data_IF_209285007185
#
_entry.id   IF_209285007185
#
_cell.length_a   1.000
_cell.length_b   1.000
_cell.length_c   1.000
_cell.angle_alpha   90.00
_cell.angle_beta   90.00
_cell.angle_gamma   90.00
#
_symmetry.space_group_name_H-M   'P 1'
#
loop_
_entity.id
_entity.type
_entity.pdbx_description
1 polymer ?
#
# COMPACT_ATOMS: atom_id res chain seq x y z
N UNK A 1 1.71 -3.79 -6.33
CA UNK A 1 0.64 -2.10 -6.35
C UNK A 1 0.98 -1.79 -8.15
N UNK A 2 0.15 -1.28 -8.96
CA UNK A 2 0.09 -0.71 -9.89
C UNK A 2 -0.19 0.65 -10.08
N UNK A 3 0.63 1.68 -9.86
CA UNK A 3 0.51 3.00 -10.08
C UNK A 3 -0.09 3.73 -11.50
N UNK A 4 -1.28 4.32 -11.14
CA UNK A 4 -1.80 5.31 -12.63
C UNK A 4 -2.03 6.54 -12.93
N UNK A 5 -1.43 7.13 -13.84
CA UNK A 5 -1.66 8.51 -13.58
C UNK A 5 -2.88 8.51 -14.80
N UNK A 6 -3.54 9.59 -15.10
CA UNK A 6 -4.21 10.38 -16.03
C UNK A 6 -4.97 9.39 -16.54
N UNK A 7 -5.59 8.16 -15.91
CA UNK A 7 -5.94 6.49 -16.41
C UNK A 7 -5.27 5.58 -17.17
N UNK A 8 -3.49 5.94 -16.81
CA UNK A 8 -2.69 4.93 -17.52
C UNK A 8 -2.02 3.96 -16.42
N UNK A 9 -1.45 2.72 -16.79
CA UNK A 9 -1.03 2.62 -16.03
C UNK A 9 1.03 2.86 -16.24
N UNK A 10 1.30 3.22 -15.21
CA UNK A 10 2.85 3.81 -15.40
C UNK A 10 3.45 3.11 -14.87
N UNK A 11 3.35 2.69 -13.91
CA UNK A 11 4.60 2.05 -12.95
C UNK A 11 3.89 0.82 -11.79
N UNK A 12 4.55 -0.54 -11.88
CA UNK A 12 4.14 -1.61 -10.95
C UNK A 12 5.21 -1.55 -9.92
N UNK A 13 4.90 -1.85 -8.68
CA UNK A 13 5.93 -2.39 -7.60
C UNK A 13 5.34 -3.06 -6.35
N UNK A 14 6.47 -3.42 -5.88
CA UNK A 14 6.34 -5.19 -4.96
C UNK A 14 5.63 -3.96 -3.73
N UNK A 15 5.28 -4.95 -2.67
CA UNK A 15 4.17 -3.79 -1.84
C UNK A 15 4.17 -5.07 -0.67
N UNK A 16 4.95 -3.86 0.28
CA UNK A 16 4.37 -5.16 2.04
C UNK A 16 2.92 -5.01 1.99
N UNK A 17 2.00 -5.30 2.99
CA UNK A 17 0.78 -5.33 3.37
C UNK A 17 0.41 -5.53 4.85
N UNK A 18 -0.62 -5.23 5.25
CA UNK A 18 -0.33 -5.49 6.76
C UNK A 18 -0.46 -6.88 7.30
N UNK A 19 0.10 -6.79 8.41
CA UNK A 19 0.20 -8.36 8.74
C UNK A 19 -1.32 -9.05 9.85
N UNK A 20 -2.32 -8.27 9.31
CA UNK A 20 -3.74 -8.46 10.71
C UNK A 20 -4.13 -10.26 10.54
N UNK A 21 -4.90 -10.65 11.60
CA UNK A 21 -4.60 -11.76 11.87
C UNK A 21 -3.92 -13.11 10.79
N UNK A 22 -3.11 -13.24 11.40
CA UNK A 22 -2.16 -14.32 10.80
C UNK A 22 -2.15 -14.34 9.38
N UNK A 23 -1.78 -13.31 9.15
CA UNK A 23 -1.26 -12.98 7.78
C UNK A 23 0.25 -13.91 6.94
N UNK A 24 0.31 -14.42 6.87
CA UNK A 24 1.97 -14.93 6.11
C UNK A 24 2.00 -14.50 4.92
N UNK A 25 3.64 -14.80 4.36
CA UNK A 25 4.44 -14.99 2.97
C UNK A 25 3.48 -15.88 2.63
N UNK A 26 2.93 -17.01 2.61
CA UNK A 26 2.64 -18.18 1.94
C UNK A 26 0.93 -17.82 1.61
N UNK A 27 0.01 -17.22 2.94
CA UNK A 27 -1.28 -17.14 2.95
C UNK A 27 -1.46 -15.86 3.03
N UNK A 28 -1.90 -15.21 1.92
CA UNK A 28 -2.17 -13.75 2.12
C UNK A 28 -3.52 -13.60 2.57
N UNK A 29 -3.77 -12.22 3.15
CA UNK A 29 -5.12 -12.27 3.84
C UNK A 29 -5.54 -10.80 3.52
N UNK A 30 -6.34 -10.65 3.00
CA UNK A 30 -7.46 -9.17 2.86
C UNK A 30 -8.26 -8.62 3.40
N UNK A 31 -8.68 -7.75 4.43
CA UNK A 31 -10.57 -7.46 4.71
C UNK A 31 -10.31 -5.79 4.86
N UNK A 32 -11.58 -5.30 4.05
CA UNK A 32 -12.32 -4.04 4.50
C UNK A 32 -12.17 -3.53 5.70
N UNK A 33 -12.72 -4.63 7.00
CA UNK A 33 -13.01 -4.65 7.93
C UNK A 33 -12.46 -3.76 8.60
N UNK A 34 -13.01 -2.61 9.38
CA UNK A 34 -12.75 -2.37 10.57
C UNK A 34 -12.05 -2.91 11.23
N UNK A 35 -10.53 -2.51 12.23
CA UNK A 35 -9.84 -3.64 13.61
C UNK A 35 -9.24 -4.98 12.48
N UNK A 36 -9.35 -5.05 11.25
CA UNK A 36 -8.64 -6.43 10.47
C UNK A 36 -7.38 -6.26 10.69
N UNK A 37 -7.14 -5.28 10.66
CA UNK A 37 -5.42 -5.06 10.41
C UNK A 37 -4.77 -5.29 9.07
N UNK A 38 -5.55 -6.62 8.52
CA UNK A 38 -5.25 -6.69 6.88
C UNK A 38 -4.77 -5.75 6.01
N UNK A 39 -4.58 -5.17 5.04
CA UNK A 39 -4.85 -4.35 3.67
C UNK A 39 -5.89 -5.13 3.06
N UNK A 40 -6.62 -3.89 1.97
CA UNK A 40 -7.40 -4.34 1.21
C UNK A 40 -7.14 -4.37 -0.03
N UNK A 41 -8.05 -4.52 -0.80
CA UNK A 41 -7.63 -4.66 -2.47
C UNK A 41 -8.28 -4.27 -2.99
N UNK A 42 -8.71 -3.25 -4.19
CA UNK A 42 -8.77 -2.34 -5.41
C UNK A 42 -8.49 -1.25 -5.50
N UNK A 43 -8.85 -0.42 -6.01
CA UNK A 43 -8.53 0.82 -6.79
C UNK A 43 -8.64 1.82 -5.31
N UNK A 44 -7.64 2.74 -5.16
CA UNK A 44 -7.55 3.75 -4.34
C UNK A 44 -6.93 4.94 -5.12
N UNK A 45 -7.55 6.33 -4.63
CA UNK A 45 -7.34 7.40 -5.02
C UNK A 45 -6.34 8.44 -3.44
N UNK A 46 -4.61 8.46 -3.82
CA UNK A 46 -3.90 9.44 -3.21
C UNK A 46 -4.88 11.03 -2.87
N UNK A 47 -4.83 11.12 -1.24
CA UNK A 47 -5.81 12.47 -1.47
C UNK A 47 -4.97 13.53 -0.47
N UNK A 48 -3.68 13.18 -0.24
CA UNK A 48 -3.21 13.94 0.56
C UNK A 48 -1.70 13.18 1.24
N UNK A 49 -0.75 13.98 1.20
CA UNK A 49 0.42 13.65 1.86
C UNK A 49 0.71 14.60 3.74
N UNK A 50 1.11 13.34 4.58
CA UNK A 50 1.32 13.48 5.84
C UNK A 50 2.43 13.06 6.13
N UNK A 51 3.28 13.78 7.55
CA UNK A 51 4.50 12.97 7.98
C UNK A 51 3.59 11.51 9.25
N UNK A 52 4.33 10.35 9.37
CA UNK A 52 4.30 9.48 10.50
C UNK A 52 4.69 10.30 11.69
N UNK A 53 4.52 9.49 12.95
CA UNK A 53 4.72 9.86 14.01
C UNK A 53 6.90 9.74 13.95
N UNK A 54 6.80 8.42 13.60
CA UNK A 54 8.32 8.47 13.20
C UNK A 54 9.46 9.19 12.60
N UNK A 55 8.62 10.03 12.02
CA UNK A 55 9.36 11.12 10.93
C UNK A 55 8.92 10.47 9.21
N UNK A 56 8.53 9.45 8.81
CA UNK A 56 8.96 8.85 7.65
C UNK A 56 7.64 9.95 7.03
N UNK A 57 7.38 10.24 5.45
CA UNK A 57 6.64 10.67 4.58
C UNK A 57 5.79 9.30 4.45
N UNK A 58 4.27 9.50 4.17
CA UNK A 58 3.40 8.62 3.98
C UNK A 58 1.94 9.80 2.93
N UNK A 59 1.60 8.68 2.52
CA UNK A 59 0.26 9.35 2.26
C UNK A 59 -1.01 8.96 2.03
N UNK A 60 -2.13 9.39 2.64
CA UNK A 60 -3.89 9.34 3.00
C UNK A 60 -4.15 8.65 1.53
N UNK A 61 -4.82 7.35 1.12
CA UNK A 61 -5.68 6.63 0.73
C UNK A 61 -6.77 6.70 0.91
N UNK A 62 -7.79 6.97 -0.15
CA UNK A 62 -9.59 7.09 0.20
C UNK A 62 -9.56 5.38 -1.30
N UNK A 63 -10.53 4.83 -0.67
CA UNK A 63 -10.84 3.71 -1.52
C UNK A 63 -11.97 4.13 -2.14
N UNK A 64 -12.24 3.41 -3.67
CA UNK A 64 -13.17 3.46 -4.58
C UNK A 64 -13.88 2.44 -4.67
N UNK A 65 -13.55 0.85 -4.31
CA UNK A 65 -13.89 -0.11 -4.35
C UNK A 65 -15.26 -0.57 -3.15
N UNK A 66 -15.84 -1.66 -3.68
CA UNK A 66 -16.50 -2.14 -2.42
C UNK A 66 -15.56 -2.36 -1.81
N UNK A 67 -14.60 -3.30 -1.82
CA UNK A 67 -13.74 -4.18 -1.50
C UNK A 67 -12.55 -3.11 -0.31
N UNK A 68 -12.51 -1.90 -0.09
CA UNK A 68 -11.33 -1.36 0.24
C UNK A 68 -12.39 0.40 0.62
N UNK A 69 -13.85 0.07 0.54
CA UNK A 69 -14.19 1.65 1.36
C UNK A 69 -13.95 1.97 2.14
N UNK A 70 -13.54 1.23 3.50
CA UNK A 70 -13.71 1.64 4.72
C UNK A 70 -11.57 2.03 5.10
N UNK A 71 -10.92 2.35 3.74
CA UNK A 71 -9.52 2.63 3.65
C UNK A 71 -9.07 3.94 4.55
N UNK A 72 -9.52 5.14 4.23
CA UNK A 72 -9.79 6.38 4.31
C UNK A 72 -9.59 6.28 6.01
N UNK A 73 -11.01 5.97 6.79
CA UNK A 73 -11.59 5.72 7.82
C UNK A 73 -10.74 4.61 8.85
N UNK A 74 -10.30 3.73 8.36
CA UNK A 74 -9.10 3.02 8.70
C UNK A 74 -7.78 3.26 9.00
N UNK A 75 -7.86 4.62 8.29
CA UNK A 75 -6.04 5.26 8.32
C UNK A 75 -5.29 4.41 7.19
N UNK A 76 -5.50 3.65 6.24
CA UNK A 76 -4.99 3.19 6.06
C UNK A 76 -3.64 3.99 4.90
N UNK A 77 -2.47 3.72 4.67
CA UNK A 77 -1.45 4.64 4.19
C UNK A 77 -0.81 3.94 2.95
N UNK A 78 -0.05 4.75 2.53
CA UNK A 78 1.11 3.84 1.89
C UNK A 78 2.31 4.99 2.26
N UNK A 79 3.66 3.95 2.42
CA UNK A 79 4.47 5.14 3.01
C UNK A 79 6.10 3.82 2.74
N UNK A 80 7.06 4.43 2.73
CA UNK A 80 8.29 4.15 2.11
C UNK A 80 8.74 3.25 3.60
N UNK A 81 9.45 1.91 3.28
CA UNK A 81 10.38 1.17 4.10
C UNK A 81 11.99 1.08 3.56
N UNK A 82 12.44 0.97 4.80
CA UNK A 82 13.68 0.57 4.32
C UNK A 82 14.06 -0.86 3.88
N UNK A 83 13.09 -1.87 4.79
CA UNK A 83 13.16 -3.18 4.29
C UNK A 83 12.53 -3.25 2.90
N UNK A 84 11.42 -2.81 2.55
CA UNK A 84 11.16 -2.69 0.77
C UNK A 84 12.15 -2.24 -0.25
N UNK A 85 13.16 -1.57 0.26
CA UNK A 85 14.23 -0.40 -0.18
C UNK A 85 15.78 -1.57 -0.61
N UNK A 86 15.80 -2.28 0.46
CA UNK A 86 17.25 -3.32 0.60
C UNK A 86 16.44 -4.77 -0.23
N UNK A 87 15.58 -4.92 -0.67
CA UNK A 87 15.39 -5.76 -1.49
C UNK A 87 16.02 -5.56 -3.06
N UNK A 88 16.76 -6.77 -3.49
CA UNK A 88 17.73 -6.82 -4.23
C UNK A 88 16.92 -6.80 -5.74
N UNK A 89 15.57 -7.37 -5.54
CA UNK A 89 14.59 -6.79 -6.65
C UNK A 89 13.47 -6.50 -5.95
N UNK A 90 12.40 -5.09 -6.54
CA UNK A 90 10.90 -5.46 -6.69
C UNK A 90 10.25 -5.99 -6.89
N UNK A 91 10.58 -7.78 -6.86
CA UNK A 91 9.80 -8.71 -7.28
C UNK A 91 8.29 -8.53 -6.88
N UNK A 92 7.51 -8.31 -7.90
CA UNK A 92 6.14 -8.79 -8.15
C UNK A 92 5.22 -9.80 -7.01
N UNK A 93 5.12 -9.82 -6.17
CA UNK A 93 4.09 -11.14 -4.95
C UNK A 93 5.72 -11.54 -4.26
N UNK A 94 6.48 -10.78 -4.00
CA UNK A 94 7.43 -11.25 -2.97
C UNK A 94 7.10 -10.68 -1.42
N UNK A 95 6.68 -12.00 -0.63
CA UNK A 95 6.13 -11.78 0.73
C UNK A 95 6.79 -11.59 1.68
N UNK A 96 7.12 -11.10 2.63
CA UNK A 96 8.15 -10.57 3.88
C UNK A 96 7.48 -10.32 5.00
N UNK A 97 8.49 -10.67 6.38
CA UNK A 97 8.33 -10.55 7.93
C UNK A 97 7.30 -9.65 7.42
N UNK A 98 5.75 -9.69 8.74
CA UNK A 98 5.38 -8.70 8.74
C UNK A 98 5.20 -8.31 10.02
N UNK A 99 6.04 -6.99 10.05
CA UNK A 99 5.88 -6.19 11.44
C UNK A 99 4.22 -6.05 12.20
N UNK A 100 4.43 -5.73 13.82
CA UNK A 100 3.56 -6.12 14.31
C UNK A 100 2.86 -4.44 14.12
N UNK A 101 3.33 -3.65 13.63
CA UNK A 101 3.19 -1.92 13.17
C UNK A 101 2.17 -1.39 12.43
N UNK A 102 1.92 -2.29 11.36
CA UNK A 102 0.79 -1.83 10.58
C UNK A 102 -0.47 -2.63 10.56
N UNK A 103 -1.55 -1.85 10.41
CA UNK A 103 -2.99 -1.73 10.82
C UNK A 103 -3.75 -2.31 9.14
N UNK A 104 -2.76 -1.93 8.15
CA UNK A 104 -2.97 -2.44 6.77
C UNK A 104 -2.50 -1.86 5.79
N UNK A 105 -1.87 -0.73 6.31
CA UNK A 105 -0.90 0.13 5.40
C UNK A 105 -0.44 -0.29 4.34
N UNK A 106 0.01 -0.07 3.22
CA UNK A 106 1.31 -0.16 2.34
C UNK A 106 2.39 0.40 2.14
N UNK A 107 3.35 -0.65 2.44
CA UNK A 107 4.96 -0.38 2.34
C UNK A 107 5.50 -0.52 0.99
N UNK A 108 6.31 0.16 0.50
CA UNK A 108 7.03 0.44 -1.13
C UNK A 108 8.16 0.56 -0.85
N UNK A 109 9.02 0.88 -1.65
CA UNK A 109 10.38 1.12 -1.77
C UNK A 109 10.56 2.68 -1.68
N UNK A 110 11.91 3.49 -1.23
CA UNK A 110 11.75 4.72 -1.64
C UNK A 110 11.56 5.37 -3.02
N UNK A 111 12.22 4.47 -3.54
CA UNK A 111 12.20 4.64 -5.55
C UNK A 111 10.48 5.02 -5.30
N UNK A 112 9.74 4.02 -5.60
CA UNK A 112 8.53 3.96 -5.27
C UNK A 112 8.01 4.78 -5.01
N UNK A 113 7.70 5.19 -3.47
CA UNK A 113 6.93 6.50 -3.36
C UNK A 113 7.71 7.66 -3.83
N UNK A 114 8.75 8.17 -4.10
CA UNK A 114 9.21 9.30 -5.18
C UNK A 114 8.44 9.28 -6.74
N UNK A 115 8.38 7.78 -7.12
CA UNK A 115 7.78 8.40 -8.38
C UNK A 115 6.13 8.82 -8.19
N UNK A 116 5.71 8.06 -6.65
CA UNK A 116 4.10 8.69 -6.97
C UNK A 116 4.14 10.32 -6.22
N UNK A 117 5.35 10.59 -5.33
CA UNK A 117 5.22 12.34 -5.09
C UNK A 117 5.60 12.66 -6.19
N UNK A 118 5.77 12.10 -7.44
CA UNK A 118 6.22 13.49 -8.65
C UNK A 118 5.08 14.01 -9.60
N UNK A 119 3.79 12.34 -9.23
CA UNK A 119 3.38 12.90 -10.28
C UNK A 119 2.09 14.05 -9.63
N UNK A 120 1.76 14.15 -11.05
CA UNK A 120 0.56 15.27 -10.85
C UNK A 120 -0.92 14.58 -10.73
N UNK A 121 -1.92 15.12 -9.30
CA UNK A 121 -2.83 14.71 -9.30
C UNK A 121 -3.73 15.23 -10.41
N UNK A 122 -5.04 14.00 -10.63
CA UNK A 122 -5.05 13.17 -9.72
C UNK A 122 -4.58 11.59 -9.46
N UNK A 123 -3.66 11.28 -8.50
CA UNK A 123 -3.17 10.06 -8.46
C UNK A 123 -3.92 8.54 -7.95
N UNK A 124 -4.11 7.57 -8.84
CA UNK A 124 -5.10 6.62 -8.51
C UNK A 124 -3.57 5.21 -8.21
N UNK A 125 -4.20 4.26 -7.26
CA UNK A 125 -3.35 3.18 -6.91
C UNK A 125 -4.45 1.70 -6.74
N UNK A 126 -3.88 0.51 -7.84
CA UNK A 126 -4.56 -0.61 -7.86
C UNK A 126 -3.49 -1.86 -7.29
N UNK A 127 -4.21 -2.14 -5.88
CA UNK A 127 -4.00 -2.92 -4.94
C UNK A 127 -4.37 -4.66 -5.69
N UNK A 128 -3.80 -5.45 -6.34
CA UNK A 128 -4.08 -6.71 -6.51
C UNK A 128 -3.19 -7.75 -6.01
N UNK A 129 -3.65 -8.69 -5.99
CA UNK A 129 -3.17 -9.75 -5.50
C UNK A 129 -3.44 -11.32 -6.49
N UNK A 130 -2.17 -11.79 -7.52
CA UNK A 130 -2.23 -12.83 -7.78
C UNK A 130 -2.00 -14.25 -7.36
N UNK A 131 -2.80 -15.35 -7.79
CA UNK A 131 -2.79 -16.26 -7.11
C UNK A 131 -1.65 -17.17 -7.68
#
# INVERSE_FOLDING_TARGET
MVIFNDGKPIYSGAVLHGNGKGNTPRVPKFSNKPGSKCSCLGLFKVIGTKTMGNGYPCMTLQGLDPTNSNAQTRGILIHPSVLVSSLPFEIEGASFPLTNSSNGCFSVSFHTFRIIKKLQEPIYLYAKYNN
#
